data_IF_390909009911
#
_entry.id   IF_390909009911
#
_cell.length_a   1.000
_cell.length_b   1.000
_cell.length_c   1.000
_cell.angle_alpha   90.00
_cell.angle_beta   90.00
_cell.angle_gamma   90.00
#
_symmetry.space_group_name_H-M   'P 1'
#
loop_
_entity.id
_entity.type
_entity.pdbx_description
1 polymer ?
#
# COMPACT_ATOMS: atom_id res chain seq x y z
N UNK A 1 27.21 4.78 23.15
CA UNK A 1 26.15 4.55 22.39
C UNK A 1 25.02 3.52 23.09
N UNK A 2 23.94 4.95 23.22
CA UNK A 2 22.46 4.21 24.22
C UNK A 2 21.61 3.60 22.89
N UNK A 3 21.06 2.81 22.77
CA UNK A 3 20.22 1.83 21.64
C UNK A 3 19.05 1.49 22.84
N UNK A 4 17.53 1.58 22.20
CA UNK A 4 16.45 1.81 22.39
C UNK A 4 15.97 0.90 21.40
N UNK A 5 15.31 -0.07 21.78
CA UNK A 5 14.42 -1.21 21.00
C UNK A 5 13.30 -0.54 21.48
N UNK A 6 11.47 -0.51 20.14
CA UNK A 6 10.54 0.20 20.13
C UNK A 6 10.07 -1.56 19.89
N UNK A 7 9.22 -1.80 20.09
CA UNK A 7 8.08 -2.42 19.49
C UNK A 7 6.81 -1.60 18.37
N UNK A 8 6.66 -2.09 17.72
CA UNK A 8 6.10 -1.23 16.16
C UNK A 8 4.39 -1.44 16.32
N UNK A 9 3.57 -1.03 15.79
CA UNK A 9 2.40 -1.29 16.14
C UNK A 9 1.91 -1.62 14.65
N UNK A 10 1.03 -2.13 14.48
CA UNK A 10 -0.11 -2.20 13.22
C UNK A 10 -1.05 -1.39 13.51
N UNK A 11 -0.67 -0.86 12.15
CA UNK A 11 -1.88 0.31 11.63
C UNK A 11 -2.06 1.63 12.33
N UNK A 12 -0.75 2.29 12.52
CA UNK A 12 -0.53 3.32 13.91
C UNK A 12 -0.88 4.65 13.80
N UNK A 13 -1.35 4.54 15.06
CA UNK A 13 -1.68 6.31 14.69
C UNK A 13 -0.80 7.38 15.84
N UNK A 14 -1.25 8.78 15.51
CA UNK A 14 -0.32 9.83 16.10
C UNK A 14 -0.37 9.62 17.54
N UNK A 15 -1.16 8.81 17.94
CA UNK A 15 -0.98 8.16 20.06
C UNK A 15 -0.29 7.18 19.80
N UNK A 16 -0.03 6.61 19.07
CA UNK A 16 0.70 5.33 19.55
C UNK A 16 2.41 6.26 19.46
N UNK A 17 2.32 7.30 18.16
CA UNK A 17 3.94 7.98 17.58
C UNK A 17 4.06 8.79 19.21
N UNK A 18 3.01 9.45 19.75
CA UNK A 18 3.05 10.56 21.13
C UNK A 18 3.25 9.39 22.56
N UNK A 19 3.09 7.92 22.61
CA UNK A 19 3.58 6.97 23.78
C UNK A 19 5.15 6.89 23.21
N UNK A 20 5.33 6.57 22.08
CA UNK A 20 6.89 6.33 22.30
C UNK A 20 8.04 7.68 22.14
N UNK A 21 7.38 8.82 21.76
CA UNK A 21 8.12 9.86 22.31
C UNK A 21 8.04 10.22 23.40
N UNK A 22 7.00 9.74 24.30
CA UNK A 22 7.02 10.33 25.72
C UNK A 22 7.67 9.40 26.27
N UNK A 23 8.40 7.79 25.94
CA UNK A 23 9.03 6.58 26.75
C UNK A 23 10.88 7.15 25.96
N UNK A 24 10.61 7.52 25.50
CA UNK A 24 12.18 8.05 24.69
C UNK A 24 12.80 9.51 24.71
N UNK A 25 12.12 10.56 25.93
CA UNK A 25 12.44 11.71 26.08
C UNK A 25 13.44 11.81 26.72
N UNK A 26 14.08 13.33 26.40
CA UNK A 26 15.47 13.65 26.67
C UNK A 26 16.44 12.54 26.18
N UNK A 27 16.43 11.54 24.98
CA UNK A 27 17.37 11.53 24.54
C UNK A 27 17.53 11.82 23.07
N UNK A 28 18.85 12.23 22.79
CA UNK A 28 19.12 12.41 21.88
C UNK A 28 19.38 11.00 20.52
N UNK A 29 19.01 11.27 19.22
CA UNK A 29 19.24 10.20 18.20
C UNK A 29 19.98 10.75 16.89
N UNK A 30 20.76 10.06 16.84
CA UNK A 30 21.92 9.86 15.44
C UNK A 30 21.20 9.03 14.52
N UNK A 31 20.11 8.50 15.03
CA UNK A 31 19.74 7.23 13.34
C UNK A 31 19.08 6.14 14.13
N UNK A 32 17.73 6.54 12.88
CA UNK A 32 16.50 5.39 13.44
C UNK A 32 16.69 4.30 12.71
N UNK A 33 16.37 3.24 12.78
CA UNK A 33 16.60 1.61 12.18
C UNK A 33 14.96 1.12 12.01
N UNK A 34 14.11 1.04 11.05
CA UNK A 34 13.16 0.46 10.78
C UNK A 34 13.33 -0.75 10.52
N UNK A 35 12.99 -1.99 11.13
CA UNK A 35 13.19 -3.42 11.22
C UNK A 35 11.39 -3.40 11.08
N UNK A 36 11.28 -4.32 10.42
CA UNK A 36 9.50 -4.70 9.57
C UNK A 36 8.99 -4.53 8.68
N UNK A 37 7.31 -4.89 8.85
CA UNK A 37 6.45 -4.00 7.76
C UNK A 37 6.70 -3.06 7.37
N UNK A 38 5.57 -2.33 6.30
CA UNK A 38 5.20 -0.88 6.42
C UNK A 38 5.22 0.21 7.54
N UNK A 39 4.16 -0.89 8.13
CA UNK A 39 3.63 -0.17 9.82
C UNK A 39 5.22 0.44 10.37
N UNK A 40 5.96 -0.28 10.65
CA UNK A 40 7.09 -0.56 11.67
C UNK A 40 7.65 0.96 10.81
N UNK A 41 7.90 0.41 9.32
CA UNK A 41 9.18 1.86 8.94
C UNK A 41 8.15 3.05 8.85
N UNK A 42 7.29 3.43 8.78
CA UNK A 42 6.02 4.47 9.06
C UNK A 42 6.31 5.55 10.25
N UNK A 43 6.33 4.35 11.21
CA UNK A 43 6.92 5.12 12.46
C UNK A 43 8.34 5.14 12.89
N UNK A 44 9.74 4.41 12.08
CA UNK A 44 10.08 4.90 12.27
C UNK A 44 10.33 6.11 11.45
N UNK A 45 9.88 6.56 10.16
CA UNK A 45 9.65 7.62 9.67
C UNK A 45 8.81 9.13 10.15
N UNK A 46 7.95 8.52 10.62
CA UNK A 46 7.14 9.55 11.79
C UNK A 46 8.07 10.11 12.71
N UNK A 47 8.66 8.98 13.84
CA UNK A 47 9.68 9.80 14.96
C UNK A 47 10.59 10.36 14.23
N UNK A 48 11.48 10.09 13.14
CA UNK A 48 12.31 11.03 12.47
C UNK A 48 12.37 12.65 12.40
N UNK A 49 10.91 12.68 12.50
CA UNK A 49 10.31 14.50 12.32
C UNK A 49 9.81 14.48 13.37
N UNK A 50 9.08 13.62 14.17
CA UNK A 50 8.49 13.91 15.67
C UNK A 50 9.02 14.55 16.17
N UNK A 51 10.55 13.84 16.93
CA UNK A 51 10.55 14.05 18.20
C UNK A 51 11.36 15.39 18.55
N UNK A 52 11.76 16.09 17.40
CA UNK A 52 12.25 17.15 17.23
C UNK A 52 10.52 18.22 17.01
N UNK A 53 9.85 17.91 16.51
CA UNK A 53 8.26 18.64 16.89
C UNK A 53 8.06 19.18 18.02
N UNK A 54 8.07 20.66 18.16
CA UNK A 54 7.84 21.54 19.54
C UNK A 54 5.80 21.69 19.28
N UNK A 55 5.22 21.50 18.62
CA UNK A 55 3.92 21.60 18.33
C UNK A 55 3.01 20.03 18.08
N UNK A 56 1.79 20.32 18.43
CA UNK A 56 1.04 18.91 18.29
C UNK A 56 1.66 17.85 16.54
N UNK A 57 1.72 16.90 17.01
CA UNK A 57 2.27 16.58 16.17
C UNK A 57 1.44 15.89 15.24
N UNK A 58 -0.11 15.93 15.10
CA UNK A 58 -1.02 16.00 14.60
C UNK A 58 -0.61 16.44 13.02
N UNK A 59 -0.46 17.64 13.21
CA UNK A 59 -0.40 19.05 12.54
C UNK A 59 0.52 18.67 11.68
N UNK A 60 1.98 17.41 11.67
CA UNK A 60 2.72 17.05 10.22
C UNK A 60 2.05 16.17 9.51
N UNK A 61 0.41 15.96 9.79
CA UNK A 61 0.08 15.18 8.60
C UNK A 61 -0.49 16.35 7.67
N UNK A 62 -0.21 15.53 6.41
CA UNK A 62 -0.34 16.68 5.26
C UNK A 62 1.11 16.81 4.54
N UNK A 63 1.39 17.57 3.35
CA UNK A 63 2.57 18.07 2.27
C UNK A 63 2.97 18.82 3.27
N UNK A 64 4.60 18.56 3.54
CA UNK A 64 5.30 19.53 4.00
C UNK A 64 5.11 20.75 4.93
N UNK A 65 4.44 20.09 6.25
CA UNK A 65 4.21 20.62 7.08
C UNK A 65 5.28 20.75 8.15
N UNK A 66 6.19 20.89 7.94
CA UNK A 66 7.32 21.15 8.48
C UNK A 66 8.52 21.70 8.09
N UNK A 67 9.82 22.30 8.75
CA UNK A 67 10.68 22.54 7.80
C UNK A 67 12.22 22.09 8.39
N UNK A 68 11.90 21.81 9.85
CA UNK A 68 13.36 21.37 10.46
C UNK A 68 14.10 20.16 9.66
N UNK A 69 14.84 19.49 9.88
CA UNK A 69 15.90 17.62 9.30
C UNK A 69 15.30 16.79 10.70
N UNK A 70 14.78 15.91 9.41
CA UNK A 70 14.60 14.39 10.24
C UNK A 70 16.34 14.02 10.48
N UNK A 71 15.79 13.18 11.52
CA UNK A 71 17.05 12.24 11.76
C UNK A 71 16.89 10.83 11.03
N UNK A 72 17.95 10.78 10.44
CA UNK A 72 18.32 10.13 9.30
C UNK A 72 17.61 8.54 9.56
N UNK A 73 16.66 7.49 8.71
CA UNK A 73 16.44 6.69 8.79
C UNK A 73 16.83 5.29 8.09
N UNK A 74 16.90 4.64 8.01
CA UNK A 74 17.39 3.15 7.57
C UNK A 74 15.80 2.36 7.75
N UNK A 75 15.45 1.96 6.60
CA UNK A 75 14.61 0.95 6.46
C UNK A 75 15.25 -0.60 5.97
N UNK A 76 14.65 -1.40 6.94
CA UNK A 76 14.60 -2.99 6.35
C UNK A 76 13.37 -3.85 6.42
N UNK A 77 12.88 -3.97 5.65
CA UNK A 77 11.23 -4.42 5.42
C UNK A 77 11.59 -6.09 5.76
N UNK A 78 10.83 -6.56 6.37
CA UNK A 78 10.70 -7.63 6.84
C UNK A 78 9.26 -8.50 5.75
N UNK A 79 8.58 -7.92 4.83
CA UNK A 79 7.34 -7.82 4.32
C UNK A 79 7.32 -7.02 3.23
N UNK A 80 7.44 -7.54 2.35
CA UNK A 80 7.07 -6.75 0.86
C UNK A 80 5.60 -6.50 0.40
N UNK A 81 5.05 -5.42 0.22
CA UNK A 81 4.31 -5.08 -0.75
C UNK A 81 3.86 -3.28 -0.46
N UNK A 82 4.24 -2.98 0.45
CA UNK A 82 3.97 -1.55 0.47
C UNK A 82 5.16 -0.60 0.29
N UNK A 83 6.00 -0.71 0.08
CA UNK A 83 6.94 -0.13 -0.32
C UNK A 83 7.63 1.47 0.37
N UNK A 84 7.29 1.41 1.76
CA UNK A 84 7.19 2.35 2.49
C UNK A 84 8.79 2.72 2.91
N UNK A 85 9.70 1.74 2.50
CA UNK A 85 10.79 2.08 2.34
C UNK A 85 11.70 2.89 1.84
N UNK A 86 11.26 3.52 0.58
CA UNK A 86 11.46 4.15 -0.08
C UNK A 86 10.53 5.34 -0.66
N UNK A 87 9.42 5.20 -0.15
CA UNK A 87 8.77 6.52 -0.07
C UNK A 87 8.70 7.85 0.91
N UNK A 88 8.29 8.90 0.30
CA UNK A 88 8.94 10.19 1.06
C UNK A 88 7.24 10.11 2.05
N UNK A 89 6.72 9.18 2.63
CA UNK A 89 5.75 9.29 3.01
C UNK A 89 5.45 8.02 4.48
N UNK A 90 4.73 8.75 5.75
CA UNK A 90 4.79 7.89 6.57
C UNK A 90 3.30 8.22 7.13
N UNK A 91 2.41 6.91 6.94
CA UNK A 91 1.31 6.73 7.44
C UNK A 91 0.61 6.33 8.25
N UNK A 92 -0.21 7.34 8.95
CA UNK A 92 -0.93 7.27 10.26
C UNK A 92 -1.96 7.74 10.16
N UNK A 93 -3.35 6.87 11.62
CA UNK A 93 -4.15 7.32 11.22
C UNK A 93 -4.69 8.13 12.47
N UNK A 94 -5.13 10.00 12.44
CA UNK A 94 -5.43 10.50 12.97
C UNK A 94 -6.56 10.22 13.61
N UNK A 95 -6.36 9.81 15.10
CA UNK A 95 -7.49 9.17 15.94
C UNK A 95 -8.52 9.93 16.17
N UNK A 96 -8.56 11.69 16.49
CA UNK A 96 -9.87 12.38 16.99
C UNK A 96 -10.52 12.81 15.32
N UNK A 97 -9.45 12.73 14.08
CA UNK A 97 -10.25 12.80 12.50
C UNK A 97 -11.27 12.07 12.49
N UNK A 98 -10.53 11.00 12.24
CA UNK A 98 -10.24 9.01 11.73
C UNK A 98 -10.05 9.64 10.52
N UNK A 99 -9.26 9.85 10.07
CA UNK A 99 -8.26 10.34 8.71
C UNK A 99 -7.32 9.53 8.51
N UNK A 100 -6.92 8.18 7.64
CA UNK A 100 -5.52 7.75 7.24
C UNK A 100 -4.84 9.05 6.50
N UNK A 101 -3.55 9.19 7.15
CA UNK A 101 -3.15 9.93 5.95
C UNK A 101 -1.83 10.33 6.13
N UNK A 102 -0.62 10.60 5.04
CA UNK A 102 0.88 10.45 5.63
C UNK A 102 0.99 11.84 6.12
N UNK A 103 2.54 11.73 6.53
CA UNK A 103 3.14 12.74 7.00
C UNK A 103 3.98 12.82 5.45
N UNK A 104 3.84 13.71 4.69
CA UNK A 104 4.35 13.65 3.60
C UNK A 104 5.49 14.63 2.89
N UNK A 105 7.02 14.54 3.26
CA UNK A 105 7.83 15.18 2.77
C UNK A 105 9.17 14.26 2.36
N UNK A 106 9.94 15.06 1.18
CA UNK A 106 11.40 14.23 1.26
C UNK A 106 12.22 13.94 2.51
N UNK A 107 11.99 14.98 3.63
CA UNK A 107 12.59 14.72 4.94
C UNK A 107 12.61 13.53 5.55
N UNK A 108 11.14 12.89 5.37
CA UNK A 108 10.85 11.65 5.87
C UNK A 108 11.69 9.96 5.06
N UNK A 109 11.85 10.48 3.87
CA UNK A 109 11.77 9.26 3.06
C UNK A 109 13.56 8.62 3.60
N UNK A 110 13.28 7.26 3.74
CA UNK A 110 14.58 6.70 4.48
C UNK A 110 15.76 6.84 3.17
N UNK A 111 16.87 7.09 4.10
CA UNK A 111 18.13 7.39 3.65
C UNK A 111 18.88 6.46 2.86
N UNK A 112 18.50 4.95 3.60
CA UNK A 112 19.11 3.65 2.82
C UNK A 112 17.65 2.49 2.99
N UNK A 113 17.69 2.07 1.99
CA UNK A 113 16.84 0.62 2.06
C UNK A 113 17.59 -0.13 1.81
N UNK A 114 17.20 -1.49 2.54
CA UNK A 114 17.92 -2.98 2.57
C UNK A 114 17.06 -3.98 2.24
N UNK A 115 16.41 -4.33 0.80
CA UNK A 115 15.76 -5.25 1.17
C UNK A 115 16.46 -6.92 0.85
N UNK A 116 16.27 -7.54 1.97
CA UNK A 116 16.82 -8.68 1.78
C UNK A 116 15.70 -10.20 2.17
N UNK A 117 15.36 -10.48 1.23
CA UNK A 117 14.46 -11.81 1.52
C UNK A 117 14.51 -12.64 2.23
N UNK A 118 15.51 -13.00 2.74
CA UNK A 118 16.18 -13.74 3.61
C UNK A 118 15.29 -13.42 5.53
N UNK A 119 15.37 -11.85 5.29
CA UNK A 119 14.44 -11.52 6.85
C UNK A 119 12.71 -11.73 6.80
N UNK A 120 12.25 -11.58 5.13
CA UNK A 120 11.01 -11.94 5.58
C UNK A 120 10.46 -13.65 5.67
N UNK A 121 11.38 -14.35 5.46
CA UNK A 121 11.20 -15.68 5.60
C UNK A 121 10.38 -16.37 7.04
N UNK A 122 10.44 -15.33 8.01
CA UNK A 122 9.93 -15.00 9.11
C UNK A 122 8.55 -15.34 9.23
N UNK A 123 7.95 -15.08 8.04
CA UNK A 123 6.34 -14.42 8.08
C UNK A 123 5.93 -16.12 7.51
N UNK A 124 4.33 -15.57 7.93
CA UNK A 124 3.34 -16.83 7.15
C UNK A 124 3.12 -16.49 5.86
N UNK A 125 2.98 -17.39 4.80
CA UNK A 125 2.99 -17.37 3.33
C UNK A 125 1.29 -16.61 3.26
N UNK A 126 0.56 -16.49 3.78
CA UNK A 126 -0.42 -15.60 3.93
C UNK A 126 -0.27 -14.11 3.81
N UNK A 127 0.44 -14.01 5.24
CA UNK A 127 0.39 -12.71 5.40
C UNK A 127 1.75 -11.60 4.43
N UNK A 128 2.36 -12.47 3.09
CA UNK A 128 3.35 -12.07 1.82
C UNK A 128 2.52 -11.88 1.14
N UNK A 129 1.60 -13.21 0.87
CA UNK A 129 0.67 -13.05 -0.28
C UNK A 129 -0.36 -11.77 -0.42
N UNK A 130 -0.51 -11.31 1.45
CA UNK A 130 -1.74 -10.48 1.88
C UNK A 130 -1.09 -8.64 1.47
N UNK A 131 0.19 -9.22 1.77
CA UNK A 131 0.80 -7.76 1.31
C UNK A 131 1.29 -6.99 0.13
N UNK A 132 1.48 -8.72 -0.55
CA UNK A 132 1.84 -8.35 -2.00
C UNK A 132 0.72 -8.02 -3.12
N UNK A 133 -0.66 -8.14 -2.39
CA UNK A 133 -1.70 -7.62 -3.19
C UNK A 133 -1.32 -6.21 -3.30
N UNK A 134 -1.69 -5.46 -1.98
CA UNK A 134 -1.17 -4.55 -2.16
C UNK A 134 -0.05 -3.56 -3.39
N UNK A 135 1.04 -4.32 -3.47
CA UNK A 135 2.04 -3.74 -4.36
C UNK A 135 1.12 -4.25 -6.08
N UNK A 136 0.45 -5.03 -5.91
CA UNK A 136 -0.91 -5.17 -7.39
C UNK A 136 -1.43 -4.19 -7.37
N UNK A 137 -2.59 -3.49 -6.17
CA UNK A 137 -3.21 -2.14 -6.46
C UNK A 137 -2.34 -1.68 -6.67
N UNK A 138 -1.15 -1.27 -6.13
CA UNK A 138 -0.24 0.00 -6.63
C UNK A 138 0.32 0.05 -8.26
N UNK A 139 0.68 -0.85 -8.85
CA UNK A 139 0.86 -1.28 -10.17
C UNK A 139 -0.80 -1.28 -11.07
N UNK A 140 -1.07 -1.88 -10.93
CA UNK A 140 -2.60 -2.29 -11.69
C UNK A 140 -3.11 -0.45 -11.45
N UNK A 141 -3.57 -0.44 -10.59
CA UNK A 141 -4.27 0.61 -10.45
C UNK A 141 -3.70 2.43 -11.42
N UNK A 142 -2.30 2.26 -10.68
CA UNK A 142 -1.01 3.26 -11.19
C UNK A 142 -1.05 3.33 -12.64
N UNK A 143 -0.99 2.02 -13.15
CA UNK A 143 -0.95 1.69 -15.08
C UNK A 143 -2.06 2.63 -15.58
N UNK A 144 -3.21 2.69 -15.10
CA UNK A 144 -4.08 3.17 -15.70
C UNK A 144 -4.84 4.83 -15.21
N UNK A 145 -4.09 5.15 -14.15
CA UNK A 145 -4.14 6.61 -13.81
C UNK A 145 -4.34 7.53 -14.95
N UNK A 146 -5.34 8.56 -15.31
CA UNK A 146 -5.55 9.88 -15.54
C UNK A 146 -4.12 10.19 -15.71
N UNK A 147 -3.04 10.57 -15.07
CA UNK A 147 -1.44 11.01 -15.14
C UNK A 147 -0.91 10.28 -15.47
N UNK A 148 -0.92 8.94 -15.30
CA UNK A 148 0.51 7.94 -16.16
C UNK A 148 1.05 8.10 -17.18
N UNK A 149 1.85 8.12 -17.58
CA UNK A 149 2.81 8.06 -18.32
C UNK A 149 3.51 6.80 -18.92
N UNK A 150 4.12 6.93 -20.31
CA UNK A 150 4.79 5.76 -20.61
C UNK A 150 5.78 5.41 -19.18
N UNK A 151 6.62 6.07 -18.42
CA UNK A 151 7.60 5.75 -17.65
C UNK A 151 6.81 4.97 -16.59
N UNK A 152 5.62 5.69 -15.83
CA UNK A 152 4.86 4.90 -14.56
C UNK A 152 4.44 4.02 -15.10
N UNK A 153 4.04 3.34 -16.37
CA UNK A 153 3.09 2.35 -16.92
C UNK A 153 4.39 1.61 -17.03
N UNK A 154 5.43 1.68 -17.64
CA UNK A 154 6.64 0.59 -17.59
C UNK A 154 7.06 -0.03 -16.30
N UNK A 155 7.37 0.39 -15.12
CA UNK A 155 7.27 0.18 -13.93
C UNK A 155 5.79 -0.55 -13.27
N UNK A 156 4.70 -0.05 -13.72
CA UNK A 156 3.86 -0.23 -13.27
C UNK A 156 2.92 -2.16 -13.67
N UNK A 157 3.74 -1.86 -15.09
CA UNK A 157 3.75 -3.09 -15.70
C UNK A 157 4.75 -4.49 -15.19
N UNK A 158 5.94 -3.97 -15.14
CA UNK A 158 7.03 -4.92 -14.57
C UNK A 158 6.79 -5.32 -13.15
N UNK A 159 6.01 -4.59 -12.49
CA UNK A 159 5.54 -4.64 -10.74
C UNK A 159 4.39 -5.41 -10.95
N UNK A 160 3.52 -5.62 -11.79
CA UNK A 160 2.60 -6.80 -12.02
C UNK A 160 3.04 -7.89 -12.05
N UNK A 161 3.80 -7.78 -13.06
CA UNK A 161 4.20 -9.17 -13.58
C UNK A 161 5.15 -9.90 -12.64
N UNK A 162 6.03 -9.64 -12.06
CA UNK A 162 6.68 -9.91 -10.88
C UNK A 162 6.04 -10.27 -9.72
N UNK A 163 4.89 -9.25 -9.13
CA UNK A 163 4.44 -9.29 -8.50
C UNK A 163 3.54 -10.99 -8.50
N UNK A 164 2.78 -10.96 -9.55
CA UNK A 164 2.02 -12.20 -9.94
C UNK A 164 2.73 -13.10 -9.56
N UNK A 165 4.09 -13.45 -10.59
CA UNK A 165 4.68 -14.53 -10.51
C UNK A 165 5.52 -15.08 -9.37
N UNK A 166 5.97 -14.31 -8.52
CA UNK A 166 6.58 -15.00 -7.00
C UNK A 166 5.07 -14.95 -6.32
N UNK A 167 3.95 -14.24 -6.43
CA UNK A 167 2.55 -15.40 -5.67
C UNK A 167 2.21 -16.56 -5.77
N UNK A 168 2.38 -16.85 -7.01
CA UNK A 168 2.60 -18.32 -8.06
C UNK A 168 3.62 -18.67 -7.86
N UNK A 169 4.40 -18.39 -7.27
CA UNK A 169 6.01 -19.26 -6.78
C UNK A 169 6.10 -19.87 -5.30
N UNK A 170 5.31 -18.59 -4.63
CA UNK A 170 5.45 -18.20 -2.97
C UNK A 170 5.37 -19.81 -1.77
N UNK A 171 4.81 -20.60 -2.24
CA UNK A 171 4.05 -22.00 -1.67
C UNK A 171 5.25 -23.23 -2.55
N UNK A 172 6.23 -22.76 -3.61
CA UNK A 172 7.40 -23.92 -3.89
C UNK A 172 8.62 -23.42 -4.27
N UNK A 173 8.82 -22.44 -4.18
CA UNK A 173 10.21 -21.81 -3.97
C UNK A 173 9.77 -20.36 -3.36
N UNK A 174 10.01 -20.54 -1.82
CA UNK A 174 9.63 -19.11 -1.20
C UNK A 174 10.33 -18.04 -1.36
N UNK A 175 12.17 -18.09 -1.42
CA UNK A 175 13.17 -17.55 -1.25
C UNK A 175 12.89 -16.48 -2.47
N UNK A 176 12.78 -17.40 -3.91
CA UNK A 176 12.54 -16.92 -5.59
C UNK A 176 11.55 -16.18 -5.30
N UNK A 177 10.32 -16.74 -4.74
CA UNK A 177 8.84 -15.47 -4.59
C UNK A 177 9.10 -14.72 -4.06
N UNK A 178 9.77 -14.59 -2.93
CA UNK A 178 9.76 -13.22 -2.13
C UNK A 178 10.87 -12.23 -2.45
N UNK A 179 11.86 -12.70 -3.53
CA UNK A 179 12.90 -11.98 -4.14
C UNK A 179 11.93 -11.09 -5.07
N UNK A 180 10.97 -12.10 -6.46
CA UNK A 180 10.15 -11.22 -7.28
C UNK A 180 9.23 -10.50 -6.55
N UNK A 181 8.44 -10.88 -5.24
CA UNK A 181 7.70 -9.89 -4.77
C UNK A 181 8.68 -8.63 -4.28
N UNK A 182 9.76 -8.56 -3.71
CA UNK A 182 9.86 -7.62 -3.26
C UNK A 182 10.87 -6.41 -4.35
N UNK A 183 11.08 -7.11 -5.58
CA UNK A 183 11.54 -6.27 -6.75
C UNK A 183 10.50 -5.74 -7.36
N UNK A 184 9.13 -6.73 -7.33
CA UNK A 184 7.57 -6.07 -8.14
C UNK A 184 7.40 -4.87 -6.93
N UNK A 185 7.46 -5.40 -5.72
CA UNK A 185 6.89 -4.19 -4.50
C UNK A 185 7.80 -2.53 -4.88
N UNK A 186 8.82 -2.46 -5.15
CA UNK A 186 9.60 -1.75 -5.41
C UNK A 186 8.98 -0.27 -7.03
N UNK A 187 9.31 -1.93 -8.26
CA UNK A 187 7.70 -1.35 -9.00
C UNK A 187 7.18 -0.45 -8.88
N UNK A 188 6.04 -1.38 -8.37
CA UNK A 188 5.01 -0.90 -8.44
C UNK A 188 4.86 0.58 -7.60
N UNK A 189 5.77 0.85 -6.52
CA UNK A 189 5.59 2.14 -5.49
C UNK A 189 5.87 3.12 -6.62
N UNK A 190 7.59 3.31 -7.11
CA UNK A 190 7.66 3.94 -8.31
C UNK A 190 6.82 4.34 -8.94
N UNK A 191 5.87 3.44 -9.56
CA UNK A 191 4.54 3.47 -10.34
C UNK A 191 3.65 4.47 -9.79
N UNK A 192 3.45 4.11 -8.51
CA UNK A 192 2.67 4.88 -7.57
C UNK A 192 2.94 6.71 -7.17
N UNK A 193 4.32 6.39 -6.86
CA UNK A 193 4.76 8.17 -6.68
C UNK A 193 4.62 8.82 -7.65
N UNK A 194 4.89 8.17 -9.10
CA UNK A 194 5.16 9.44 -10.17
C UNK A 194 3.19 9.26 -11.03
N UNK A 195 2.60 8.89 -10.20
CA UNK A 195 1.20 8.71 -10.84
C UNK A 195 0.01 8.38 -9.79
N UNK A 196 -1.13 7.83 -9.29
CA UNK A 196 -1.82 7.57 -8.16
C UNK A 196 -2.65 6.20 -8.82
N UNK A 197 -3.07 5.68 -7.22
CA UNK A 197 -3.98 4.65 -7.08
C UNK A 197 -5.81 5.11 -7.41
N UNK A 198 -6.33 4.39 -7.47
CA UNK A 198 -8.10 4.22 -7.94
C UNK A 198 -9.02 4.15 -7.00
N UNK A 199 -9.77 3.02 -7.10
CA UNK A 199 -10.99 2.48 -6.48
C UNK A 199 -10.74 1.68 -5.18
N UNK A 200 -9.49 0.77 -5.25
CA UNK A 200 -9.06 -0.08 -4.60
C UNK A 200 -8.29 0.43 -3.57
N UNK A 201 -7.47 1.25 -3.80
CA UNK A 201 -6.71 1.93 -3.14
C UNK A 201 -7.60 3.23 -2.30
N UNK A 202 -8.25 3.59 -2.79
CA UNK A 202 -8.71 4.81 -2.14
C UNK A 202 -9.89 4.15 -1.17
N UNK A 203 -10.55 2.76 -1.66
CA UNK A 203 -11.46 2.36 -0.26
C UNK A 203 -10.83 1.74 1.00
N UNK A 204 -9.39 1.49 0.99
CA UNK A 204 -8.62 0.63 1.92
C UNK A 204 -8.41 1.47 2.94
N UNK A 205 -8.18 3.17 2.53
CA UNK A 205 -7.90 4.00 3.56
C UNK A 205 -9.25 4.45 4.88
N UNK A 206 -10.77 4.59 4.57
CA UNK A 206 -12.02 4.30 5.21
C UNK A 206 -11.87 3.38 5.40
N UNK A 207 -12.05 1.98 5.24
CA UNK A 207 -11.71 0.65 6.12
C UNK A 207 -11.11 0.66 6.98
N UNK A 208 -9.72 1.20 7.04
CA UNK A 208 -8.54 0.65 8.04
C UNK A 208 -9.29 1.89 9.07
N UNK A 209 -9.30 3.36 8.45
CA UNK A 209 -9.56 4.39 9.70
C UNK A 209 -11.16 3.98 10.51
N UNK A 210 -11.96 3.70 10.13
CA UNK A 210 -13.40 3.25 10.46
C UNK A 210 -13.76 1.79 10.96
N UNK A 211 -12.81 0.96 10.43
CA UNK A 211 -13.19 -0.27 10.88
C UNK A 211 -12.08 -1.21 11.37
N UNK A 212 -11.14 -0.78 10.86
CA UNK A 212 -9.73 -0.99 11.68
C UNK A 212 -9.23 -2.31 10.80
N UNK A 213 -9.27 -2.57 9.67
CA UNK A 213 -9.33 -3.52 8.73
C UNK A 213 -7.64 -3.15 8.27
N UNK A 214 -7.05 -4.19 8.11
CA UNK A 214 -5.41 -3.80 7.27
C UNK A 214 -5.32 -3.27 5.92
N UNK A 215 -4.38 -2.65 5.81
CA UNK A 215 -4.88 -1.77 4.48
C UNK A 215 -4.64 -2.50 3.27
N UNK A 216 -2.99 -3.68 3.35
CA UNK A 216 -3.39 -4.46 2.15
C UNK A 216 -4.43 -5.65 2.17
N UNK A 217 -5.36 -5.94 2.72
CA UNK A 217 -6.38 -6.97 2.95
C UNK A 217 -7.55 -5.98 2.48
N UNK A 218 -7.72 -4.64 2.25
CA UNK A 218 -9.12 -4.11 1.88
C UNK A 218 -8.02 -3.98 0.38
N UNK A 219 -6.96 -3.77 0.09
CA UNK A 219 -6.77 -3.85 -1.12
C UNK A 219 -7.00 -4.96 -2.04
N UNK A 220 -6.30 -6.46 -0.77
CA UNK A 220 -6.84 -7.74 -1.60
C UNK A 220 -8.26 -8.26 -1.98
N UNK A 221 -9.04 -7.71 -1.12
CA UNK A 221 -10.48 -7.53 -1.70
C UNK A 221 -11.11 -6.63 -2.52
N UNK A 222 -10.14 -5.49 -2.78
CA UNK A 222 -11.36 -4.87 -3.76
C UNK A 222 -10.93 -4.88 -4.78
N UNK A 223 -9.45 -5.23 -5.25
CA UNK A 223 -8.91 -5.32 -6.58
C UNK A 223 -9.31 -6.02 -8.00
N UNK A 224 -9.83 -6.96 -7.16
CA UNK A 224 -10.78 -7.83 -8.44
C UNK A 224 -12.05 -7.19 -8.92
N UNK A 225 -12.85 -6.19 -8.01
CA UNK A 225 -13.77 -5.36 -8.10
C UNK A 225 -13.61 -3.99 -8.63
N UNK A 226 -12.78 -3.33 -8.43
CA UNK A 226 -12.00 -2.22 -9.14
C UNK A 226 -11.80 -2.65 -11.05
N UNK A 227 -11.00 -4.17 -10.75
CA UNK A 227 -10.86 -4.67 -12.52
C UNK A 227 -11.99 -4.57 -13.03
N UNK A 228 -13.19 -5.40 -12.59
CA UNK A 228 -14.19 -5.88 -12.77
C UNK A 228 -15.27 -3.74 -13.34
N UNK A 229 -15.30 -3.04 -11.87
CA UNK A 229 -15.64 -2.41 -12.15
C UNK A 229 -15.66 -1.05 -14.01
N UNK A 230 -14.07 -1.37 -13.47
CA UNK A 230 -13.32 0.19 -14.79
C UNK A 230 -13.44 -1.00 -16.20
N UNK A 231 -13.53 -2.48 -16.27
CA UNK A 231 -13.64 -2.92 -17.47
C UNK A 231 -14.80 -3.52 -17.87
N UNK A 232 -16.30 -2.59 -17.38
CA UNK A 232 -17.87 -2.89 -17.77
C UNK A 232 -17.41 -1.19 -18.41
N UNK A 233 -16.97 -0.46 -17.75
CA UNK A 233 -16.45 1.24 -18.04
C UNK A 233 -16.30 1.19 -19.47
N UNK A 234 -14.97 0.54 -19.40
CA UNK A 234 -13.88 1.17 -20.44
C UNK A 234 -13.22 -0.31 -21.04
N UNK A 235 -13.72 -1.29 -21.15
CA UNK A 235 -13.50 -2.46 -22.93
C UNK A 235 -12.11 -2.77 -22.97
N UNK A 236 -11.49 -1.60 -23.15
CA UNK A 236 -9.40 -1.48 -23.67
C UNK A 236 -8.94 -1.29 -21.53
N UNK A 237 -9.88 -1.39 -21.22
CA UNK A 237 -9.01 -1.18 -19.51
C UNK A 237 -7.97 -2.28 -19.23
N UNK A 238 -6.69 -2.22 -19.45
CA UNK A 238 -5.26 -3.07 -18.63
C UNK A 238 -5.17 -3.77 -20.18
N UNK A 239 -5.53 -3.35 -21.08
CA UNK A 239 -5.42 -4.58 -22.44
C UNK A 239 -4.17 -4.54 -22.65
N UNK A 240 -2.95 -3.68 -21.87
CA UNK A 240 -1.31 -4.03 -22.60
C UNK A 240 -1.01 -5.07 -21.96
N UNK A 241 -1.13 -4.71 -20.25
CA UNK A 241 -1.26 -5.51 -19.39
C UNK A 241 -1.47 -6.86 -19.05
N UNK A 242 -2.96 -7.13 -19.59
CA UNK A 242 -3.31 -8.65 -19.85
C UNK A 242 -2.55 -9.37 -20.73
N UNK A 243 -2.69 -8.60 -22.33
CA UNK A 243 -1.43 -9.27 -23.32
C UNK A 243 -0.15 -9.91 -22.82
N UNK A 244 0.30 -8.83 -22.01
CA UNK A 244 2.14 -9.31 -21.56
C UNK A 244 1.77 -10.17 -20.70
N UNK A 245 0.89 -10.31 -19.61
CA UNK A 245 0.70 -11.58 -18.67
C UNK A 245 0.47 -12.90 -19.44
N UNK A 246 -0.44 -12.63 -20.37
CA UNK A 246 -0.58 -14.18 -21.16
C UNK A 246 0.80 -14.04 -22.29
N UNK A 247 0.94 -13.76 -22.63
CA UNK A 247 2.19 -13.82 -23.56
C UNK A 247 3.45 -14.69 -22.92
N UNK A 248 3.64 -14.18 -21.71
CA UNK A 248 4.42 -14.80 -20.00
C UNK A 248 3.65 -16.34 -19.87
N UNK A 249 2.73 -16.21 -20.16
CA UNK A 249 1.74 -17.80 -19.74
C UNK A 249 1.74 -17.36 -17.84
N UNK A 250 1.28 -16.35 -17.83
CA UNK A 250 0.76 -15.71 -16.50
C UNK A 250 -0.49 -16.05 -16.07
N UNK A 251 -1.27 -15.85 -16.74
CA UNK A 251 -2.79 -16.08 -17.08
C UNK A 251 -3.19 -16.44 -18.65
N UNK A 252 -4.13 -17.45 -18.47
CA UNK A 252 -4.85 -18.71 -19.33
C UNK A 252 -5.43 -17.62 -20.89
N UNK A 253 -5.69 -16.93 -20.96
CA UNK A 253 -6.66 -16.07 -21.94
C UNK A 253 -6.29 -14.38 -21.80
N UNK A 254 -5.73 -13.62 -22.72
CA UNK A 254 -6.15 -12.65 -23.10
C UNK A 254 -7.59 -11.88 -22.90
N UNK A 255 -8.07 -11.83 -21.48
CA UNK A 255 -9.17 -11.15 -21.49
C UNK A 255 -8.97 -10.89 -19.87
N UNK A 256 -9.80 -9.34 -18.97
CA UNK A 256 -9.64 -9.01 -17.93
C UNK A 256 -10.55 -10.11 -16.98
N UNK A 257 -10.92 -11.23 -17.64
CA UNK A 257 -11.61 -11.91 -16.44
C UNK A 257 -10.47 -13.58 -16.19
N UNK A 258 -9.78 -13.68 -16.84
CA UNK A 258 -8.41 -14.56 -17.09
C UNK A 258 -7.63 -14.23 -15.65
N UNK A 259 -7.30 -12.58 -16.11
CA UNK A 259 -6.77 -11.94 -14.58
C UNK A 259 -7.69 -12.18 -13.17
N UNK A 260 -8.68 -11.48 -13.44
CA UNK A 260 -9.42 -12.01 -12.06
C UNK A 260 -9.60 -13.21 -11.78
N UNK A 261 -9.96 -14.07 -12.58
CA UNK A 261 -9.66 -15.07 -11.85
C UNK A 261 -8.56 -16.04 -11.45
N UNK A 262 -7.23 -15.74 -12.01
CA UNK A 262 -6.14 -16.11 -11.27
C UNK A 262 -5.76 -15.27 -10.00
N UNK A 263 -5.89 -13.56 -9.56
CA UNK A 263 -6.16 -13.24 -8.42
C UNK A 263 -6.87 -14.34 -7.91
N UNK A 264 -8.29 -14.27 -8.13
CA UNK A 264 -8.91 -15.28 -7.13
C UNK A 264 -8.38 -16.47 -6.83
N UNK A 265 -7.73 -17.20 -7.36
CA UNK A 265 -7.07 -18.71 -7.45
C UNK A 265 -6.22 -18.34 -5.99
N UNK A 266 -5.18 -16.97 -6.22
CA UNK A 266 -4.44 -16.58 -5.69
C UNK A 266 -4.47 -16.79 -4.08
N UNK A 267 -5.83 -15.46 -4.02
CA UNK A 267 -6.05 -15.50 -2.91
C UNK A 267 -6.84 -16.43 -2.22
N UNK A 268 -7.50 -17.26 -2.89
CA UNK A 268 -7.87 -19.09 -2.15
C UNK A 268 -6.59 -19.57 -1.80
N UNK A 269 -6.01 -19.71 -2.81
CA UNK A 269 -4.05 -20.81 -2.29
C UNK A 269 -3.78 -20.65 -0.73
N UNK A 270 -4.00 -18.78 -0.98
CA UNK A 270 -3.17 -18.26 0.64
C UNK A 270 -4.55 -17.86 1.26
N UNK A 271 -5.36 -18.40 1.11
CA UNK A 271 -6.65 -18.37 2.21
C UNK A 271 -6.99 -16.46 2.93
N UNK A 272 -6.83 -15.81 1.88
CA UNK A 272 -6.95 -14.52 2.01
C UNK A 272 -8.25 -13.90 3.01
N UNK A 273 -8.29 -13.61 4.00
CA UNK A 273 -9.77 -13.39 4.75
C UNK A 273 -10.59 -12.19 3.36
N UNK A 274 -11.78 -13.07 3.38
CA UNK A 274 -13.00 -11.90 2.86
C UNK A 274 -13.36 -10.74 4.03
N UNK A 275 -13.35 -9.50 3.24
CA UNK A 275 -13.91 -8.44 4.19
C UNK A 275 -15.45 -8.35 4.11
N UNK A 276 -16.15 -8.71 5.01
CA UNK A 276 -18.10 -8.41 4.97
C UNK A 276 -18.05 -6.99 5.34
N UNK A 277 -19.10 -6.21 4.21
CA UNK A 277 -20.03 -5.39 5.02
C UNK A 277 -20.69 -5.38 4.95
N UNK A 278 -21.35 -4.34 5.92
CA UNK A 278 -23.05 -4.63 6.41
C UNK A 278 -23.32 -3.40 4.81
N UNK A 279 -24.86 -3.66 4.91
CA UNK A 279 -25.43 -2.93 3.80
C UNK A 279 -26.00 -1.60 4.23
N UNK A 280 -25.59 -1.23 5.55
CA UNK A 280 -26.16 -0.24 6.38
C UNK A 280 -24.32 0.92 6.18
N UNK A 281 -23.21 -0.02 5.83
CA UNK A 281 -21.86 1.14 5.65
C UNK A 281 -21.43 1.39 4.28
N UNK A 282 -22.21 0.75 3.23
CA UNK A 282 -21.92 1.28 1.71
C UNK A 282 -22.74 2.58 1.66
N UNK A 283 -23.21 3.15 1.87
CA UNK A 283 -23.78 4.65 1.72
C UNK A 283 -22.43 5.45 2.54
N UNK A 284 -22.29 4.70 3.41
CA UNK A 284 -21.32 5.65 4.37
C UNK A 284 -19.91 5.55 3.73
N UNK A 285 -19.48 4.03 3.48
CA UNK A 285 -18.16 4.36 2.88
C UNK A 285 -17.85 5.01 1.62
N UNK A 286 -18.85 4.88 0.71
CA UNK A 286 -19.60 5.73 -0.50
C UNK A 286 -18.69 7.06 -0.07
N UNK A 287 -19.72 8.05 0.64
CA UNK A 287 -19.12 9.37 0.97
C UNK A 287 -18.11 9.57 1.47
N UNK A 288 -16.98 8.84 1.84
CA UNK A 288 -15.71 8.74 2.58
C UNK A 288 -14.76 8.83 1.17
N UNK A 289 -15.37 7.41 0.40
CA UNK A 289 -14.25 7.64 -0.64
C UNK A 289 -14.46 8.03 -1.66
N UNK A 290 -15.37 9.09 -1.86
CA UNK A 290 -15.65 10.45 -3.44
C UNK A 290 -14.99 11.18 -2.79
N UNK A 291 -14.78 11.35 -1.51
CA UNK A 291 -13.62 12.45 -0.91
C UNK A 291 -12.30 12.25 -0.98
N UNK A 292 -11.70 10.84 -1.53
CA UNK A 292 -10.94 10.00 -1.38
C UNK A 292 -9.70 11.71 -2.90
N UNK A 293 -8.20 12.03 -2.30
CA UNK A 293 -7.52 12.80 -3.43
C UNK A 293 -7.53 11.82 -4.78
N UNK A 294 -7.38 10.53 -4.66
CA UNK A 294 -6.95 9.49 -5.72
C UNK A 294 -7.72 9.79 -6.40
N UNK A 295 -9.32 9.87 -6.01
CA UNK A 295 -10.57 9.39 -7.13
C UNK A 295 -10.66 10.43 -8.11
N UNK A 296 -10.14 11.52 -8.19
CA UNK A 296 -9.79 12.51 -9.17
C UNK A 296 -8.60 11.99 -10.30
N UNK A 297 -7.92 11.02 -9.51
CA UNK A 297 -6.62 10.55 -10.75
C UNK A 297 -7.61 9.01 -11.66
N UNK A 298 -8.31 8.29 -11.15
CA UNK A 298 -9.41 7.27 -11.86
C UNK A 298 -9.29 7.62 -13.42
N UNK A 299 -9.60 6.15 -14.27
CA UNK A 299 -8.73 6.29 -15.41
C UNK A 299 -10.03 6.51 -16.50
N UNK A 300 -11.34 6.93 -15.58
CA UNK A 300 -12.69 7.88 -16.10
C UNK A 300 -13.28 8.77 -14.90
N UNK A 301 -13.89 9.03 -14.87
CA UNK A 301 -14.35 10.49 -14.06
C UNK A 301 -15.46 9.25 -13.52
N UNK A 302 -15.36 9.41 -11.90
CA UNK A 302 -16.84 8.45 -11.36
C UNK A 302 -17.66 9.35 -10.38
N UNK A 303 -18.50 9.14 -9.65
CA UNK A 303 -19.46 9.77 -9.10
C UNK A 303 -19.54 8.77 -8.12
N UNK A 304 -20.57 9.60 -7.29
CA UNK A 304 -20.98 8.41 -5.65
C UNK A 304 -21.76 7.02 -6.40
N UNK A 305 -22.72 7.36 -7.24
CA UNK A 305 -23.34 5.68 -7.48
C UNK A 305 -22.09 5.52 -8.50
N UNK A 306 -21.31 5.08 -9.21
CA UNK A 306 -20.23 4.79 -9.52
C UNK A 306 -19.85 3.79 -8.42
N UNK A 307 -19.29 4.69 -7.32
CA UNK A 307 -18.92 4.18 -5.86
C UNK A 307 -19.78 3.36 -5.46
N UNK A 308 -21.26 3.21 -5.14
CA UNK A 308 -21.92 2.50 -4.68
C UNK A 308 -22.19 1.36 -5.83
N UNK A 309 -22.01 1.42 -7.07
CA UNK A 309 -22.32 0.15 -7.49
C UNK A 309 -20.48 -0.60 -7.64
N UNK A 310 -19.41 -0.22 -7.05
CA UNK A 310 -18.87 -0.28 -6.58
C UNK A 310 -18.50 -1.67 -5.78
N UNK A 311 -18.83 -0.72 -5.00
CA UNK A 311 -19.30 -1.69 -3.05
C UNK A 311 -20.07 -2.61 -3.20
N UNK A 312 -21.57 -2.29 -4.31
CA UNK A 312 -22.04 -4.26 -4.25
C UNK A 312 -21.59 -4.88 -4.99
N UNK A 313 -20.62 -5.06 -5.58
CA UNK A 313 -20.00 -5.90 -5.87
C UNK A 313 -18.87 -7.10 -4.84
N UNK A 314 -18.90 -6.56 -3.53
CA UNK A 314 -18.56 -6.59 -2.42
C UNK A 314 -19.18 -7.76 -1.18
#
# INVERSE_FOLDING_TARGET
NKKIIINSFYEPTFLDLEKIIKSIKGTKFELIIGIGGGSTIDVAKGLSVAINYKKNIRNLQGIDKFNHDSIPVVAIPSIFGSGAEITPSAVFINEKTKIKGGINSEKVQPKYAFLDPYLAKSKKLRQHATCAFDALVHSLESYESNISNNFTKSFALNGSIKVISGLKLLNKNELEALTLIAEGSIYSIISLMHSEQSLAGAASYPLAAYYGYNHALCGANFIDKSLKFFHIKNKRYLNDVIYKLYDLGIIKNRNIKSLIDELKMIKNEYMIENIMLKKSDITFLANQIIKMPMIKHTPIKINKNDILQFLSYV
#
